data_IF_539896933017
#
_entry.id   IF_539896933017
#
_cell.length_a   1.000
_cell.length_b   1.000
_cell.length_c   1.000
_cell.angle_alpha   90.00
_cell.angle_beta   90.00
_cell.angle_gamma   90.00
#
_symmetry.space_group_name_H-M   'P 1'
#
loop_
_entity.id
_entity.type
_entity.pdbx_description
1 polymer ?
#
# COMPACT_ATOMS: atom_id res chain seq x y z
N UNK A 1 -8.23 32.69 -4.78
CA UNK A 1 -9.32 32.00 -4.06
C UNK A 1 -9.29 30.48 -3.73
N UNK A 2 -8.66 30.37 -2.06
CA UNK A 2 -8.37 29.24 -2.36
C UNK A 2 -9.82 28.00 -2.34
N UNK A 3 -9.76 27.05 -2.57
CA UNK A 3 -10.47 26.14 -2.77
C UNK A 3 -10.47 25.39 -1.95
N UNK A 4 -10.26 25.21 -0.47
CA UNK A 4 -10.28 24.27 0.11
C UNK A 4 -11.70 23.48 0.54
N UNK A 5 -11.47 22.18 0.48
CA UNK A 5 -12.08 21.18 0.74
C UNK A 5 -12.43 21.26 2.63
N UNK A 6 -13.43 21.93 2.90
CA UNK A 6 -14.01 21.75 4.39
C UNK A 6 -15.30 20.73 4.72
N UNK A 7 -14.99 20.16 5.89
CA UNK A 7 -15.80 18.92 6.30
C UNK A 7 -15.42 17.57 5.49
N UNK A 8 -14.02 17.48 4.76
CA UNK A 8 -13.77 15.80 4.24
C UNK A 8 -14.14 14.93 5.21
N UNK A 9 -15.04 14.11 4.73
CA UNK A 9 -15.39 12.81 5.67
C UNK A 9 -14.10 11.66 5.97
N UNK A 10 -14.01 11.27 6.82
CA UNK A 10 -13.34 10.27 6.87
C UNK A 10 -13.65 8.76 6.40
N UNK A 11 -13.34 7.99 5.80
CA UNK A 11 -14.27 6.42 5.38
C UNK A 11 -13.53 5.01 6.14
N UNK A 12 -14.35 4.26 6.06
CA UNK A 12 -13.53 3.19 7.04
C UNK A 12 -13.35 2.79 5.62
N UNK A 13 -14.19 2.69 4.45
CA UNK A 13 -13.59 2.22 3.51
C UNK A 13 -14.10 3.05 1.89
N UNK A 14 -13.32 2.40 1.07
CA UNK A 14 -13.45 2.63 -0.34
C UNK A 14 -13.77 1.60 -1.73
N UNK A 15 -15.16 1.88 -2.03
CA UNK A 15 -15.30 0.70 -3.00
C UNK A 15 -15.46 1.52 -4.38
N UNK A 16 -15.01 0.39 -5.29
CA UNK A 16 -15.06 1.06 -6.80
C UNK A 16 -16.12 -0.51 -7.23
N UNK A 17 -17.44 0.14 -7.44
CA UNK A 17 -18.70 -0.64 -7.74
C UNK A 17 -18.76 -1.29 -9.37
N UNK A 18 -18.79 -2.67 -9.50
CA UNK A 18 -19.08 -2.82 -11.19
C UNK A 18 -17.80 -2.73 -11.87
N UNK A 19 -16.53 -3.28 -11.01
CA UNK A 19 -15.41 -3.03 -12.13
C UNK A 19 -15.89 -4.22 -13.38
N UNK A 20 -16.09 -5.37 -13.12
CA UNK A 20 -16.84 -6.30 -13.75
C UNK A 20 -18.50 -6.01 -13.64
N UNK A 21 -19.27 -6.48 -14.06
CA UNK A 21 -20.86 -6.68 -13.80
C UNK A 21 -20.78 -7.21 -12.99
N UNK A 22 -21.28 -7.11 -11.90
CA UNK A 22 -21.44 -7.56 -10.09
C UNK A 22 -20.10 -8.00 -9.63
N UNK A 23 -18.98 -7.25 -9.84
CA UNK A 23 -17.79 -7.65 -9.41
C UNK A 23 -17.39 -6.48 -8.53
N UNK A 24 -17.05 -5.82 -7.75
CA UNK A 24 -16.18 -4.83 -7.06
C UNK A 24 -15.46 -5.43 -5.91
N UNK A 25 -14.77 -4.10 -6.01
CA UNK A 25 -13.63 -3.69 -4.87
C UNK A 25 -13.36 -3.03 -3.90
N UNK A 26 -12.91 -3.39 -2.47
CA UNK A 26 -13.46 -2.77 -1.64
C UNK A 26 -11.90 -2.26 -1.12
N UNK A 27 -11.59 -1.48 -0.89
CA UNK A 27 -10.18 -1.01 -0.18
C UNK A 27 -10.53 -0.51 1.17
N UNK A 28 -9.65 -1.02 2.03
CA UNK A 28 -9.88 -0.55 3.76
C UNK A 28 -8.41 -0.56 4.61
N UNK A 29 -8.57 -0.03 5.59
CA UNK A 29 -7.51 -0.28 6.56
C UNK A 29 -7.63 -1.71 7.46
N UNK A 30 -7.01 -2.58 7.80
CA UNK A 30 -6.73 -3.27 8.40
C UNK A 30 -5.45 -3.53 9.30
N UNK A 31 -5.63 -3.62 10.82
CA UNK A 31 -4.53 -3.17 11.77
C UNK A 31 -3.35 -2.70 10.74
N UNK A 32 -3.65 -1.25 10.44
CA UNK A 32 -2.86 -0.33 9.87
C UNK A 32 -2.34 -0.84 8.89
N UNK A 33 -2.74 -1.83 7.96
CA UNK A 33 -2.51 -1.54 6.89
C UNK A 33 -3.66 -1.58 5.70
N UNK A 34 -3.10 -1.32 4.51
CA UNK A 34 -4.12 -0.90 3.08
C UNK A 34 -4.45 -2.26 2.67
N UNK A 35 -5.82 -2.94 2.76
CA UNK A 35 -6.14 -4.18 2.42
C UNK A 35 -7.60 -3.69 0.82
N UNK A 36 -7.30 -4.76 0.04
CA UNK A 36 -8.58 -4.92 -1.27
C UNK A 36 -8.92 -6.27 -0.70
N UNK A 37 -10.27 -6.06 -0.85
CA UNK A 37 -10.99 -7.38 -1.58
C UNK A 37 -11.99 -7.12 -3.08
N UNK A 38 -11.91 -8.36 -3.59
CA UNK A 38 -12.55 -8.46 -4.51
C UNK A 38 -14.11 -8.76 -4.13
N UNK A 39 -15.07 -8.66 -4.59
CA UNK A 39 -16.39 -9.31 -4.10
C UNK A 39 -17.32 -9.02 -5.40
N UNK A 40 -17.40 -10.62 -5.33
CA UNK A 40 -17.78 -11.19 -6.33
C UNK A 40 -19.42 -11.61 -6.02
N UNK A 41 -20.48 -10.70 -6.48
CA UNK A 41 -21.63 -10.92 -6.26
C UNK A 41 -22.37 -12.42 -6.63
N UNK A 42 -23.68 -12.71 -5.69
CA UNK A 42 -24.19 -13.93 -5.97
C UNK A 42 -24.51 -14.14 -7.53
N UNK A 43 -24.83 -15.00 -8.04
CA UNK A 43 -24.49 -15.52 -9.10
C UNK A 43 -24.08 -14.97 -10.74
N UNK A 44 -22.67 -14.34 -9.86
CA UNK A 44 -21.88 -13.58 -10.77
C UNK A 44 -20.51 -14.76 -11.57
N UNK A 45 -19.92 -14.56 -12.10
CA UNK A 45 -18.96 -14.91 -12.51
C UNK A 45 -17.55 -14.53 -12.31
N UNK A 46 -16.74 -15.06 -11.42
CA UNK A 46 -15.26 -14.87 -11.10
C UNK A 46 -14.20 -15.09 -11.86
N UNK A 47 -14.28 -16.16 -12.81
CA UNK A 47 -13.73 -16.14 -13.80
C UNK A 47 -13.77 -14.91 -14.85
N UNK A 48 -14.13 -13.77 -15.05
CA UNK A 48 -14.11 -12.24 -15.21
C UNK A 48 -13.12 -11.51 -15.09
N UNK A 49 -12.73 -12.16 -13.67
CA UNK A 49 -11.58 -11.06 -13.41
C UNK A 49 -10.36 -11.44 -13.85
N UNK A 50 -10.42 -10.34 -14.44
CA UNK A 50 -8.45 -10.62 -14.75
C UNK A 50 -7.50 -9.07 -14.89
N UNK A 51 -6.56 -9.20 -14.24
CA UNK A 51 -5.77 -9.06 -13.41
C UNK A 51 -4.50 -8.29 -14.15
N UNK A 52 -3.77 -7.25 -14.55
CA UNK A 52 -2.36 -7.25 -15.41
C UNK A 52 -2.11 -6.10 -14.53
N UNK A 53 -0.65 -6.60 -14.36
CA UNK A 53 0.25 -5.55 -13.35
C UNK A 53 1.70 -4.89 -14.71
N UNK A 54 1.40 -3.39 -14.05
CA UNK A 54 2.64 -3.05 -15.51
C UNK A 54 3.41 -2.53 -14.50
N UNK A 55 4.71 -2.27 -15.15
CA UNK A 55 6.17 -2.12 -15.07
C UNK A 55 6.61 -3.08 -14.26
N UNK A 56 6.47 -4.56 -14.32
CA UNK A 56 7.20 -5.45 -13.66
C UNK A 56 7.94 -6.37 -15.10
N UNK A 57 9.39 -6.73 -14.41
CA UNK A 57 9.93 -7.83 -15.33
C UNK A 57 9.83 -8.99 -15.71
N UNK A 58 9.21 -9.32 -14.73
CA UNK A 58 9.06 -10.80 -14.64
C UNK A 58 7.21 -10.86 -13.73
N UNK A 59 6.39 -11.92 -14.28
CA UNK A 59 5.47 -12.39 -13.02
C UNK A 59 5.63 -13.92 -12.85
N UNK A 60 5.36 -14.73 -12.08
CA UNK A 60 4.93 -15.89 -11.93
C UNK A 60 4.80 -16.22 -11.03
N UNK A 61 3.56 -17.76 -11.00
CA UNK A 61 3.43 -18.48 -9.84
C UNK A 61 4.65 -19.36 -9.14
N UNK A 62 5.03 -19.41 -7.66
CA UNK A 62 5.74 -20.10 -6.98
C UNK A 62 5.53 -20.69 -5.81
N UNK A 63 5.09 -22.21 -5.82
CA UNK A 63 4.17 -23.05 -5.01
C UNK A 63 2.61 -22.70 -5.55
N UNK A 64 2.13 -21.49 -4.05
CA UNK A 64 0.65 -21.35 -4.12
C UNK A 64 0.88 -19.48 -4.28
N UNK A 65 1.91 -18.75 -4.62
CA UNK A 65 2.26 -17.57 -3.84
C UNK A 65 1.74 -17.32 -5.64
N UNK A 66 1.56 -15.77 -5.76
CA UNK A 66 2.70 -14.85 -6.96
C UNK A 66 3.75 -14.02 -6.37
N UNK A 67 4.56 -14.07 -7.40
CA UNK A 67 5.89 -14.06 -7.33
C UNK A 67 5.96 -12.68 -8.53
N UNK A 68 6.18 -11.10 -8.33
CA UNK A 68 6.30 -10.02 -8.56
C UNK A 68 7.78 -9.74 -9.05
N UNK A 69 8.58 -9.58 -9.80
CA UNK A 69 9.86 -9.05 -10.13
C UNK A 69 9.97 -7.69 -10.82
N UNK A 70 10.29 -6.52 -9.86
CA UNK A 70 10.25 -5.30 -10.94
C UNK A 70 11.69 -4.99 -11.08
N UNK A 71 12.39 -4.13 -12.01
CA UNK A 71 13.80 -3.90 -11.93
C UNK A 71 14.24 -3.87 -10.85
N UNK A 72 13.93 -3.13 -9.62
CA UNK A 72 14.29 -2.70 -8.41
C UNK A 72 14.39 -4.37 -7.30
N UNK A 73 13.17 -5.07 -6.83
CA UNK A 73 12.56 -5.53 -6.17
C UNK A 73 11.66 -6.82 -6.63
N UNK A 74 11.37 -7.47 -5.68
CA UNK A 74 10.55 -8.70 -6.11
C UNK A 74 9.29 -8.29 -4.72
N UNK A 75 8.36 -8.60 -5.28
CA UNK A 75 6.99 -8.45 -4.10
C UNK A 75 6.61 -10.08 -4.10
N UNK A 76 6.22 -10.21 -3.22
CA UNK A 76 5.30 -11.94 -2.92
C UNK A 76 3.86 -11.74 -2.38
N UNK A 77 3.18 -12.04 -3.32
CA UNK A 77 1.49 -11.91 -2.58
C UNK A 77 1.38 -13.18 -2.55
N UNK A 78 1.12 -13.50 -1.26
CA UNK A 78 1.06 -15.13 -0.71
C UNK A 78 -0.20 -15.27 -1.48
N UNK A 79 -0.92 -17.20 -1.36
CA UNK A 79 -2.14 -17.45 -1.93
C UNK A 79 -3.15 -16.84 -1.35
N UNK A 80 -4.32 -16.64 -2.24
CA UNK A 80 -5.61 -15.62 -2.00
C UNK A 80 -6.52 -16.42 -1.00
N UNK A 81 -6.30 -15.53 0.24
CA UNK A 81 -8.10 -16.38 0.64
C UNK A 81 -9.23 -15.62 0.04
N UNK A 82 -9.55 -16.90 0.11
CA UNK A 82 -11.47 -16.40 -0.52
C UNK A 82 -12.15 -17.13 0.64
N UNK A 83 -13.64 -17.11 0.73
CA UNK A 83 -14.90 -17.06 1.79
C UNK A 83 -16.31 -16.84 1.31
N UNK A 84 -17.20 -16.88 2.04
CA UNK A 84 -18.48 -16.63 1.57
C UNK A 84 -19.36 -16.67 3.01
N UNK A 85 -20.45 -15.75 3.36
CA UNK A 85 -20.95 -14.91 4.15
C UNK A 85 -22.03 -16.49 4.66
N UNK A 86 -22.05 -17.45 4.82
CA UNK A 86 -23.06 -18.40 4.69
C UNK A 86 -24.27 -18.84 6.46
N UNK A 87 -25.23 -18.40 6.17
CA UNK A 87 -25.78 -18.14 7.69
C UNK A 87 -25.08 -17.77 8.76
N UNK A 88 -24.54 -16.62 8.38
CA UNK A 88 -23.78 -15.50 9.35
C UNK A 88 -22.61 -16.12 9.77
N UNK A 89 -22.10 -17.31 9.33
CA UNK A 89 -20.73 -17.64 9.25
C UNK A 89 -19.86 -17.91 8.13
N UNK A 90 -18.55 -17.53 8.45
CA UNK A 90 -17.58 -17.54 7.18
C UNK A 90 -17.14 -19.30 7.23
N UNK A 91 -16.88 -19.17 5.59
CA UNK A 91 -17.02 -20.67 4.77
C UNK A 91 -15.89 -20.34 3.97
N UNK A 92 -15.00 -21.04 4.02
CA UNK A 92 -13.82 -21.16 3.24
C UNK A 92 -13.95 -21.66 2.08
N UNK A 93 -13.26 -20.78 0.83
CA UNK A 93 -13.55 -21.44 -0.33
C UNK A 93 -11.91 -21.66 -1.00
N UNK A 94 -11.44 -22.78 -1.07
CA UNK A 94 -10.35 -23.31 -1.96
C UNK A 94 -10.26 -22.04 -3.43
N UNK A 95 -9.23 -21.30 -3.44
CA UNK A 95 -8.99 -20.17 -4.28
C UNK A 95 -7.16 -20.54 -4.68
N UNK A 96 -7.03 -20.68 -5.62
CA UNK A 96 -5.54 -20.07 -6.15
C UNK A 96 -5.51 -19.31 -7.55
N UNK A 97 -4.40 -18.64 -7.36
CA UNK A 97 -3.66 -17.78 -8.29
C UNK A 97 -3.88 -18.65 -10.01
N UNK A 98 -4.20 -18.33 -10.90
CA UNK A 98 -3.77 -18.77 -12.59
C UNK A 98 -3.32 -17.43 -13.29
N UNK A 99 -2.45 -17.91 -13.85
CA UNK A 99 -1.10 -17.00 -14.52
C UNK A 99 -1.30 -17.43 -16.06
N UNK A 100 -1.83 -16.89 -16.81
CA UNK A 100 -1.82 -16.96 -18.56
C UNK A 100 -1.13 -15.57 -19.25
N UNK A 101 -0.32 -15.81 -19.89
CA UNK A 101 0.15 -14.60 -20.79
C UNK A 101 0.22 -13.01 -19.86
N UNK A 102 1.13 -13.21 -18.74
CA UNK A 102 0.74 -11.83 -17.89
C UNK A 102 -0.43 -11.85 -17.50
N UNK A 103 -1.56 -12.19 -17.69
CA UNK A 103 -2.53 -12.20 -16.79
C UNK A 103 -2.92 -12.74 -15.68
N UNK A 104 -3.13 -11.99 -14.84
CA UNK A 104 -3.64 -12.56 -13.37
C UNK A 104 -5.27 -13.11 -13.42
N UNK A 105 -5.32 -13.96 -12.87
CA UNK A 105 -6.70 -14.43 -12.60
C UNK A 105 -6.77 -15.61 -11.49
N UNK A 106 -8.00 -16.25 -10.76
CA UNK A 106 -8.57 -17.10 -10.10
C UNK A 106 -9.56 -17.98 -10.45
N UNK A 107 -9.10 -19.10 -9.76
CA UNK A 107 -9.67 -20.29 -9.65
C UNK A 107 -10.27 -21.36 -8.35
N UNK A 108 -11.46 -21.93 -8.33
CA UNK A 108 -12.26 -22.25 -7.37
C UNK A 108 -12.11 -23.76 -7.56
N UNK A 109 -10.86 -24.26 -7.23
CA UNK A 109 -11.27 -26.23 -7.58
C UNK A 109 -12.67 -26.73 -7.13
N UNK A 110 -12.90 -26.51 -6.11
CA UNK A 110 -13.63 -27.17 -5.28
C UNK A 110 -15.23 -26.50 -5.32
N UNK A 111 -15.18 -25.56 -6.48
CA UNK A 111 -16.56 -24.89 -6.45
C UNK A 111 -16.63 -23.65 -5.55
N UNK A 112 -17.89 -22.92 -5.22
CA UNK A 112 -18.37 -21.88 -4.39
C UNK A 112 -19.86 -22.23 -4.27
N UNK A 113 -20.67 -21.81 -3.71
CA UNK A 113 -22.26 -21.35 -3.30
C UNK A 113 -22.24 -20.51 -4.29
N UNK A 114 -23.13 -20.41 -5.39
CA UNK A 114 -23.07 -18.94 -6.19
C UNK A 114 -24.35 -18.20 -5.63
N UNK A 115 -25.20 -18.57 -4.58
CA UNK A 115 -26.10 -17.75 -4.12
C UNK A 115 -26.15 -17.13 -3.23
N UNK A 116 -24.71 -17.27 -2.92
CA UNK A 116 -23.85 -16.08 -1.88
C UNK A 116 -22.70 -14.76 -2.30
N UNK A 117 -22.49 -14.34 -2.24
CA UNK A 117 -21.10 -13.79 -2.32
C UNK A 117 -20.18 -14.22 -2.47
N UNK A 118 -19.34 -14.32 -3.36
CA UNK A 118 -18.03 -14.87 -3.05
C UNK A 118 -16.76 -13.67 -2.60
N UNK A 119 -16.04 -13.52 -1.54
CA UNK A 119 -14.84 -12.56 -1.26
C UNK A 119 -13.69 -13.63 -1.62
N UNK A 120 -12.89 -12.14 -2.01
CA UNK A 120 -11.27 -12.96 -2.63
C UNK A 120 -10.45 -11.57 -1.91
N UNK A 121 -9.66 -12.42 -0.93
CA UNK A 121 -8.94 -11.52 0.26
C UNK A 121 -7.61 -11.74 -0.16
N UNK A 122 -6.50 -11.02 -1.16
CA UNK A 122 -5.39 -11.50 -2.04
C UNK A 122 -4.50 -10.70 -0.66
N UNK A 123 -3.72 -11.54 0.01
CA UNK A 123 -2.54 -10.97 1.12
C UNK A 123 -1.78 -10.11 0.44
N UNK A 124 -1.84 -8.91 0.75
CA UNK A 124 -0.30 -8.34 0.73
C UNK A 124 0.65 -8.46 2.01
N UNK A 125 1.91 -8.74 1.05
CA UNK A 125 3.25 -9.08 1.87
C UNK A 125 3.31 -7.71 2.91
N UNK A 126 3.36 -6.24 1.82
CA UNK A 126 3.69 -5.21 2.74
C UNK A 126 2.81 -3.92 2.84
N UNK A 127 2.35 -3.28 4.18
CA UNK A 127 2.02 -2.16 4.15
C UNK A 127 2.69 -1.89 5.39
N UNK A 128 3.09 -0.56 5.64
CA UNK A 128 3.60 -0.23 6.87
C UNK A 128 3.07 1.41 7.26
N UNK A 129 2.79 1.25 8.76
CA UNK A 129 3.08 2.91 9.10
C UNK A 129 3.93 3.47 9.47
N UNK A 130 4.16 4.61 9.11
CA UNK A 130 5.15 5.74 9.76
C UNK A 130 5.63 5.24 11.24
N UNK A 131 4.53 5.08 11.90
CA UNK A 131 4.41 5.02 13.89
C UNK A 131 4.61 6.63 14.05
N UNK A 132 4.43 7.75 13.56
CA UNK A 132 3.90 8.60 14.13
C UNK A 132 3.31 9.21 15.28
N UNK A 133 2.71 9.83 15.69
CA UNK A 133 2.05 9.63 16.81
C UNK A 133 1.59 11.13 16.70
N UNK A 134 1.80 12.23 15.65
CA UNK A 134 1.51 13.49 15.02
C UNK A 134 0.44 12.93 13.80
N UNK A 135 0.06 13.61 12.95
CA UNK A 135 -0.58 13.68 11.76
C UNK A 135 0.45 13.99 11.05
N UNK A 136 0.47 13.36 9.95
CA UNK A 136 1.59 13.12 8.66
C UNK A 136 1.04 13.33 7.40
N UNK A 137 0.94 13.63 5.91
CA UNK A 137 0.60 13.26 5.04
C UNK A 137 2.24 12.52 3.87
N UNK A 138 2.03 11.62 3.44
CA UNK A 138 2.83 11.22 2.37
C UNK A 138 2.58 12.05 0.78
N UNK A 139 3.85 12.45 0.49
CA UNK A 139 3.99 13.19 -0.75
C UNK A 139 4.81 12.43 -1.77
N UNK A 140 5.63 11.50 -1.42
CA UNK A 140 6.57 10.96 -2.21
C UNK A 140 6.88 9.56 -1.75
N UNK A 141 7.54 9.37 -2.98
CA UNK A 141 8.62 7.49 -2.47
C UNK A 141 9.25 7.37 -3.31
N UNK A 142 10.55 6.56 -3.23
CA UNK A 142 11.54 6.54 -4.02
C UNK A 142 12.40 4.97 -3.52
N UNK A 143 13.13 4.24 -4.05
CA UNK A 143 14.47 3.70 -3.09
C UNK A 143 15.30 3.68 -3.97
N UNK A 144 16.46 2.92 -3.94
CA UNK A 144 17.59 2.78 -4.13
C UNK A 144 17.59 1.79 -4.64
N UNK A 145 19.02 1.34 -5.09
CA UNK A 145 19.70 0.51 -6.34
C UNK A 145 19.66 -0.94 -5.30
N UNK A 146 20.07 -1.13 -4.18
CA UNK A 146 19.78 -2.00 -3.54
C UNK A 146 17.77 -2.76 -3.16
N UNK A 147 16.92 -1.84 -3.42
CA UNK A 147 15.78 -1.69 -2.98
C UNK A 147 15.10 -1.20 -1.61
N UNK A 148 16.09 -0.73 -1.01
CA UNK A 148 15.07 0.03 0.09
C UNK A 148 14.51 0.73 -0.19
N UNK A 149 13.49 1.22 0.10
CA UNK A 149 11.90 2.40 -0.11
C UNK A 149 12.43 3.32 1.20
N UNK A 150 12.48 4.57 0.32
CA UNK A 150 12.24 5.98 1.01
C UNK A 150 10.90 6.40 1.07
N UNK A 151 10.47 6.81 1.89
CA UNK A 151 9.25 7.33 1.93
C UNK A 151 9.29 8.78 2.58
N UNK A 152 8.71 10.04 1.85
CA UNK A 152 9.00 11.36 2.35
C UNK A 152 7.24 11.66 2.32
N UNK A 153 7.38 12.48 3.41
CA UNK A 153 6.34 12.61 4.40
C UNK A 153 6.58 14.03 4.91
N UNK A 154 5.20 14.97 4.87
CA UNK A 154 4.92 15.98 5.68
C UNK A 154 4.50 15.73 7.41
N UNK A 155 5.38 15.90 8.36
CA UNK A 155 4.62 15.91 9.86
C UNK A 155 4.25 17.27 10.47
N UNK A 156 2.95 17.49 11.13
CA UNK A 156 2.42 18.76 11.63
C UNK A 156 2.76 18.49 13.18
N UNK A 157 3.49 17.95 13.33
CA UNK A 157 4.30 18.26 14.76
C UNK A 157 5.13 17.57 15.42
N UNK A 158 5.45 17.35 16.35
CA UNK A 158 6.38 16.01 17.15
C UNK A 158 5.93 14.76 17.59
N UNK A 159 7.10 13.92 17.63
CA UNK A 159 6.18 12.37 17.12
C UNK A 159 5.95 11.56 16.16
N UNK A 160 7.00 12.19 15.12
CA UNK A 160 7.44 11.31 14.03
C UNK A 160 9.14 10.63 14.29
N UNK A 161 8.48 9.07 13.70
CA UNK A 161 9.81 8.34 14.73
C UNK A 161 11.25 8.64 14.21
N UNK A 162 11.93 9.29 14.91
CA UNK A 162 13.32 9.19 14.34
C UNK A 162 14.55 8.63 15.03
N UNK A 163 15.07 8.19 14.12
CA UNK A 163 16.43 6.71 14.56
C UNK A 163 17.54 6.89 15.11
N UNK A 164 18.25 7.19 15.81
CA UNK A 164 19.68 7.06 16.65
C UNK A 164 20.72 7.36 15.35
N UNK A 165 21.39 8.78 15.70
CA UNK A 165 22.03 9.40 14.55
C UNK A 165 21.34 10.36 13.56
N UNK A 166 19.92 10.65 13.32
CA UNK A 166 19.12 11.04 12.18
C UNK A 166 19.95 12.51 11.93
N UNK A 167 19.90 12.92 10.90
CA UNK A 167 20.13 14.53 10.83
C UNK A 167 19.49 15.53 11.61
N UNK A 168 17.94 15.24 11.99
CA UNK A 168 17.40 16.03 12.75
C UNK A 168 16.16 15.51 13.82
N UNK A 169 16.37 15.27 14.79
CA UNK A 169 15.84 14.31 16.10
C UNK A 169 14.38 14.64 16.28
N UNK A 170 14.00 16.42 16.21
CA UNK A 170 13.13 16.85 16.89
C UNK A 170 12.87 17.68 15.65
N UNK A 171 11.36 17.94 15.65
CA UNK A 171 10.42 18.51 14.84
C UNK A 171 10.60 20.47 15.01
N UNK A 172 11.12 21.10 14.52
CA UNK A 172 11.74 22.00 14.54
C UNK A 172 10.77 23.78 14.65
N UNK A 173 9.62 23.43 13.89
CA UNK A 173 8.28 23.97 13.72
C UNK A 173 7.90 24.47 14.89
N UNK A 174 8.20 25.60 16.17
CA UNK A 174 7.16 25.74 16.70
C UNK A 174 5.89 26.71 16.98
N UNK A 175 5.90 27.05 15.76
CA UNK A 175 4.82 28.03 15.62
C UNK A 175 3.62 27.02 14.80
N UNK A 176 3.57 25.82 14.84
CA UNK A 176 2.39 25.20 14.10
C UNK A 176 2.33 24.94 12.71
N UNK A 177 3.55 25.10 11.75
CA UNK A 177 3.53 24.45 10.07
C UNK A 177 4.02 23.17 10.29
N UNK A 178 4.88 23.09 9.04
CA UNK A 178 5.30 21.54 8.83
C UNK A 178 6.79 21.00 8.86
N UNK A 179 7.22 19.85 8.60
CA UNK A 179 8.39 19.66 8.79
C UNK A 179 8.30 18.49 7.74
N UNK A 180 9.51 18.13 6.96
CA UNK A 180 9.59 17.62 6.07
C UNK A 180 9.96 16.52 6.97
N UNK A 181 9.36 14.89 7.03
CA UNK A 181 9.52 13.32 7.51
C UNK A 181 10.18 12.86 6.47
N UNK A 182 11.57 12.08 6.62
CA UNK A 182 11.51 10.92 5.75
C UNK A 182 12.28 9.69 6.43
N UNK A 183 11.64 8.22 5.64
CA UNK A 183 12.22 7.21 6.47
C UNK A 183 12.73 6.72 5.35
N UNK A 184 14.08 5.63 5.68
CA UNK A 184 14.15 4.33 4.77
C UNK A 184 13.67 3.10 5.48
N UNK A 185 13.07 2.19 5.10
CA UNK A 185 12.56 1.34 4.76
C UNK A 185 13.71 0.12 4.83
N UNK A 186 13.90 -0.74 5.11
CA UNK A 186 14.88 -2.17 4.18
C UNK A 186 13.66 -2.88 3.03
N UNK A 187 13.94 -3.68 2.67
CA UNK A 187 13.66 -4.47 1.78
C UNK A 187 12.25 -4.94 1.50
N UNK A 188 11.97 -5.54 2.70
CA UNK A 188 10.64 -5.92 3.54
C UNK A 188 9.75 -4.98 4.04
N UNK A 189 10.18 -3.73 4.42
CA UNK A 189 9.54 -2.65 4.98
C UNK A 189 9.43 -3.01 5.90
N UNK A 190 9.30 -4.19 6.98
CA UNK A 190 9.38 -4.19 8.11
C UNK A 190 10.63 -3.76 9.33
N UNK A 191 11.67 -3.20 8.65
CA UNK A 191 12.56 -2.81 9.66
C UNK A 191 13.28 -0.76 8.79
N UNK A 192 13.14 0.21 10.11
CA UNK A 192 13.29 0.97 9.82
C UNK A 192 14.67 1.31 9.86
N UNK A 193 15.14 1.55 8.82
CA UNK A 193 16.91 2.06 8.74
C UNK A 193 17.26 3.09 9.48
N UNK A 194 16.11 3.92 8.48
CA UNK A 194 16.72 5.59 9.21
C UNK A 194 15.54 6.27 9.36
N UNK A 195 15.34 7.57 10.05
CA UNK A 195 14.69 8.46 10.21
C UNK A 195 14.61 9.90 10.51
N UNK A 196 14.35 10.58 10.05
CA UNK A 196 14.68 11.81 10.37
C UNK A 196 13.44 13.14 9.94
N UNK A 197 13.70 14.21 10.68
CA UNK A 197 13.36 15.51 10.22
C UNK A 197 14.07 15.93 9.41
N UNK A 198 13.37 17.01 8.58
CA UNK A 198 14.39 18.23 7.86
C UNK A 198 13.18 19.59 7.88
N UNK A 199 13.45 20.43 8.25
CA UNK A 199 12.44 21.24 8.51
C UNK A 199 13.44 22.51 9.69
N UNK A 200 12.63 23.34 9.17
CA UNK A 200 13.01 25.07 9.99
C UNK A 200 11.62 25.45 11.10
N UNK A 201 11.81 27.16 10.84
CA UNK A 201 10.49 27.55 11.32
C UNK A 201 9.38 27.81 10.65
N UNK A 202 9.25 27.30 9.70
CA UNK A 202 8.56 27.78 8.83
C UNK A 202 7.41 26.21 8.12
N UNK A 203 6.93 26.22 7.17
CA UNK A 203 6.67 25.34 6.39
C UNK A 203 7.35 24.73 5.62
N UNK A 204 7.61 23.31 5.75
CA UNK A 204 8.99 22.40 4.79
C UNK A 204 7.54 21.42 4.11
N UNK A 205 7.67 20.95 2.74
CA UNK A 205 6.82 20.08 1.76
C UNK A 205 7.96 19.66 0.79
N UNK A 206 7.78 17.86 0.99
CA UNK A 206 8.70 17.28 -0.19
C UNK A 206 7.33 17.19 -1.03
N UNK A 207 8.04 17.64 -2.37
CA UNK A 207 7.49 17.53 -3.76
C UNK A 207 7.95 16.09 -4.31
N UNK A 208 9.21 15.86 -4.49
CA UNK A 208 9.82 14.66 -5.15
C UNK A 208 10.73 14.20 -4.32
N UNK A 209 11.06 12.69 -4.38
CA UNK A 209 12.68 12.33 -4.37
C UNK A 209 13.11 11.47 -5.04
N UNK A 210 14.31 11.62 -5.53
CA UNK A 210 14.85 10.35 -6.48
C UNK A 210 16.47 9.68 -5.69
N UNK A 211 16.70 8.68 -5.88
CA UNK A 211 18.15 8.43 -5.42
C UNK A 211 18.79 8.37 -6.61
N UNK A 212 20.36 8.47 -6.81
CA UNK A 212 21.26 8.44 -7.80
C UNK A 212 21.90 6.96 -7.71
N UNK A 213 22.48 6.97 -8.60
CA UNK A 213 23.23 5.64 -9.08
C UNK A 213 24.89 5.50 -8.04
N UNK A 214 24.84 6.35 -6.94
CA UNK A 214 25.96 6.63 -5.56
C UNK A 214 25.09 6.28 -4.55
N UNK A 215 23.38 5.71 -4.80
CA UNK A 215 22.84 5.83 -3.26
C UNK A 215 22.64 7.01 -2.60
N UNK A 216 22.71 8.08 -3.29
CA UNK A 216 22.35 9.26 -2.50
C UNK A 216 21.13 9.51 -2.34
N UNK A 217 20.30 10.50 -1.71
CA UNK A 217 18.96 11.01 -1.91
C UNK A 217 19.13 11.93 -2.16
N UNK A 218 18.40 12.88 -2.76
CA UNK A 218 17.86 13.92 -3.02
C UNK A 218 15.91 14.08 -2.91
N UNK A 219 16.44 15.56 -2.67
CA UNK A 219 14.89 15.89 -1.70
C UNK A 219 15.00 17.07 -2.65
N UNK A 220 13.34 17.29 -3.01
CA UNK A 220 13.34 18.32 -3.81
C UNK A 220 11.53 18.84 -3.30
N UNK A 221 11.92 20.25 -2.78
CA UNK A 221 10.31 20.26 -2.18
C UNK A 221 10.78 22.24 -1.97
N UNK A 222 9.57 22.59 -0.89
CA UNK A 222 9.57 23.73 -0.52
C UNK A 222 9.52 24.10 0.83
N UNK A 223 10.45 25.53 1.11
CA UNK A 223 11.05 25.72 2.54
C UNK A 223 10.33 27.19 3.14
#
# INVERSE_FOLDING_TARGET
KSTWAMDVKSYKFVSSKNIYKGVNMQFYINEDKLKYDIVVEENQDPNKIKMKYSGLEKIRIIGENLYLKTTVNSITEYSPYAYQIIGGQEVEVACHYKLKENVLSFSFPLGYNKNYDLIIDPTLEFSTYSGSTSDNFGYTATYDNYGFLYAGSTSFGAGYPTTLGAYQINYANSSGGTDVAITKYDTTGTLRIYSTYIGGSKDELPHSMIVNSLDELFIFGTT
#
